data_IF_412185520065
#
_entry.id   IF_412185520065
#
_cell.length_a   1.000
_cell.length_b   1.000
_cell.length_c   1.000
_cell.angle_alpha   90.00
_cell.angle_beta   90.00
_cell.angle_gamma   90.00
#
_symmetry.space_group_name_H-M   'P 1'
#
loop_
_entity.id
_entity.type
_entity.pdbx_description
1 polymer ?
#
# COMPACT_ATOMS: atom_id res chain seq x y z
N UNK A 1 2.92 -11.35 -11.26
CA UNK A 1 3.27 -12.41 -9.87
C UNK A 1 3.00 -13.92 -10.64
N UNK A 2 4.00 -14.50 -10.31
CA UNK A 2 4.57 -16.01 -10.73
C UNK A 2 3.13 -17.18 -10.34
N UNK A 3 2.64 -18.14 -10.98
CA UNK A 3 2.11 -18.90 -11.25
C UNK A 3 1.94 -20.22 -10.29
N UNK A 4 0.91 -20.47 -9.45
CA UNK A 4 0.96 -21.40 -7.85
C UNK A 4 0.52 -22.54 -9.00
N UNK A 5 1.22 -23.79 -8.16
CA UNK A 5 1.04 -25.18 -8.83
C UNK A 5 0.37 -25.82 -7.87
N UNK A 6 0.30 -26.09 -6.02
CA UNK A 6 0.62 -26.73 -5.60
C UNK A 6 0.60 -25.74 -4.25
N UNK A 7 -0.27 -26.37 -3.43
CA UNK A 7 -0.44 -25.97 -1.82
C UNK A 7 -0.57 -26.87 -1.16
N UNK A 8 0.68 -27.53 -0.20
CA UNK A 8 0.32 -28.54 0.29
C UNK A 8 1.29 -28.42 1.41
N UNK A 9 0.76 -28.53 3.03
CA UNK A 9 1.35 -28.47 4.11
C UNK A 9 2.49 -27.24 4.68
N UNK A 10 1.92 -26.53 4.02
CA UNK A 10 2.17 -25.03 4.06
C UNK A 10 3.51 -24.59 3.26
N UNK A 11 3.57 -25.55 2.28
CA UNK A 11 4.58 -25.56 0.69
C UNK A 11 3.64 -25.42 -0.18
N UNK A 12 3.91 -24.28 -0.87
CA UNK A 12 3.72 -23.44 -2.24
C UNK A 12 4.69 -23.87 -3.14
N UNK A 13 4.39 -24.84 -3.88
CA UNK A 13 4.86 -24.85 -5.65
C UNK A 13 4.75 -23.58 -6.57
N UNK A 14 5.70 -22.69 -6.99
CA UNK A 14 5.40 -21.89 -7.98
C UNK A 14 6.53 -22.06 -9.39
N UNK A 15 5.85 -21.08 -10.08
CA UNK A 15 6.91 -20.79 -11.63
C UNK A 15 8.01 -20.21 -10.82
N UNK A 16 8.72 -20.80 -11.38
CA UNK A 16 10.11 -20.50 -11.11
C UNK A 16 10.73 -18.78 -12.04
N UNK A 17 10.64 -17.92 -11.81
CA UNK A 17 10.86 -16.66 -12.47
C UNK A 17 12.61 -16.68 -12.40
N UNK A 18 12.85 -16.69 -13.69
CA UNK A 18 14.01 -16.57 -14.18
C UNK A 18 14.67 -15.11 -14.76
N UNK A 19 16.16 -15.11 -15.04
CA UNK A 19 16.57 -13.97 -15.91
C UNK A 19 17.31 -14.57 -16.86
N UNK A 20 17.23 -13.50 -17.93
CA UNK A 20 17.80 -13.57 -18.96
C UNK A 20 18.70 -15.01 -19.38
N UNK A 21 19.43 -15.44 -18.55
CA UNK A 21 19.94 -16.97 -18.95
C UNK A 21 19.53 -17.55 -18.64
N UNK A 22 18.27 -18.03 -18.01
CA UNK A 22 17.52 -18.85 -17.34
C UNK A 22 17.89 -19.34 -16.50
N UNK A 23 18.63 -18.50 -15.43
CA UNK A 23 18.82 -18.80 -14.09
C UNK A 23 17.59 -18.38 -13.06
N UNK A 24 17.58 -18.50 -11.57
CA UNK A 24 16.70 -18.20 -10.61
C UNK A 24 17.34 -16.77 -10.62
N UNK A 25 16.27 -15.79 -11.01
CA UNK A 25 15.73 -14.32 -11.20
C UNK A 25 16.52 -13.57 -9.24
N UNK A 26 17.35 -12.88 -9.89
CA UNK A 26 17.70 -12.25 -8.54
C UNK A 26 16.89 -11.38 -7.50
N UNK A 27 17.00 -10.94 -6.04
CA UNK A 27 15.93 -10.30 -5.77
C UNK A 27 16.35 -8.91 -6.36
N UNK A 28 15.48 -7.89 -5.99
CA UNK A 28 15.62 -6.38 -6.11
C UNK A 28 16.71 -6.00 -5.28
N UNK A 29 17.07 -6.60 -4.53
CA UNK A 29 17.84 -5.78 -3.50
C UNK A 29 19.16 -6.30 -3.57
N UNK A 30 19.77 -7.14 -4.82
CA UNK A 30 20.75 -7.87 -4.96
C UNK A 30 21.32 -7.10 -6.02
N UNK A 31 21.04 -5.84 -6.49
CA UNK A 31 20.55 -5.38 -8.37
C UNK A 31 21.26 -4.18 -8.03
N UNK A 32 22.62 -4.08 -8.64
CA UNK A 32 22.69 -2.69 -8.68
C UNK A 32 22.09 -2.05 -9.70
N UNK A 33 21.61 -0.59 -9.27
CA UNK A 33 20.64 0.37 -9.86
C UNK A 33 21.54 1.47 -10.13
N UNK A 34 21.07 1.23 -11.67
CA UNK A 34 21.45 3.13 -12.07
C UNK A 34 20.35 4.28 -11.72
N UNK A 35 20.06 5.62 -12.09
CA UNK A 35 19.50 6.39 -12.14
C UNK A 35 18.49 6.04 -12.98
N UNK A 36 18.63 5.78 -14.15
CA UNK A 36 17.69 5.27 -15.34
C UNK A 36 16.91 4.12 -14.70
N UNK A 37 17.79 3.19 -14.61
CA UNK A 37 16.99 1.63 -14.00
C UNK A 37 16.26 1.93 -13.30
N UNK A 38 16.63 2.87 -11.97
CA UNK A 38 15.94 2.61 -10.51
C UNK A 38 14.03 3.35 -10.59
N UNK A 39 14.33 4.49 -11.97
CA UNK A 39 13.24 5.16 -12.06
C UNK A 39 12.64 4.23 -13.10
N UNK A 40 12.76 3.72 -14.11
CA UNK A 40 12.12 2.55 -14.67
C UNK A 40 11.08 1.71 -14.13
N UNK A 41 11.79 0.89 -12.96
CA UNK A 41 11.99 0.09 -12.22
C UNK A 41 10.77 0.26 -10.92
N UNK A 42 11.03 1.19 -10.66
CA UNK A 42 9.67 2.23 -9.55
C UNK A 42 8.41 2.39 -10.27
N UNK A 43 8.63 3.06 -11.57
CA UNK A 43 7.52 3.26 -12.83
C UNK A 43 6.84 1.76 -12.96
N UNK A 44 7.50 0.76 -13.20
CA UNK A 44 7.12 -0.47 -13.45
C UNK A 44 6.06 -1.21 -11.97
N UNK A 45 6.93 -1.23 -10.91
CA UNK A 45 6.06 -1.91 -9.86
C UNK A 45 4.84 -0.54 -9.36
N UNK A 46 4.63 0.34 -9.79
CA UNK A 46 3.77 1.22 -9.16
C UNK A 46 2.76 0.81 -10.33
N UNK A 47 2.60 0.83 -11.43
CA UNK A 47 1.78 -0.34 -12.75
C UNK A 47 1.50 -1.45 -11.82
N UNK A 48 2.25 -2.56 -10.91
CA UNK A 48 1.84 -3.34 -10.15
C UNK A 48 0.99 -3.36 -9.57
N UNK A 49 1.28 -2.25 -8.36
CA UNK A 49 0.56 -1.73 -6.99
C UNK A 49 -0.82 -1.58 -7.55
N UNK A 50 -1.24 -0.78 -9.00
CA UNK A 50 -2.20 -0.32 -9.27
C UNK A 50 -3.21 -1.80 -9.70
N UNK A 51 -2.20 -2.54 -10.19
CA UNK A 51 -3.22 -3.67 -11.16
C UNK A 51 -3.61 -4.55 -9.90
N UNK A 52 -2.74 -4.53 -8.92
CA UNK A 52 -3.13 -5.55 -7.22
C UNK A 52 -4.59 -4.55 -7.08
N UNK A 53 -4.09 -3.55 -6.41
CA UNK A 53 -5.39 -2.69 -5.97
C UNK A 53 -7.08 -2.75 -7.10
N UNK A 54 -6.57 -2.47 -8.04
CA UNK A 54 -7.91 -2.45 -9.47
C UNK A 54 -8.43 -4.29 -8.80
N UNK A 55 -7.85 -5.23 -8.17
CA UNK A 55 -8.29 -6.69 -8.31
C UNK A 55 -8.28 -6.94 -7.33
N UNK A 56 -8.18 -5.60 -6.32
CA UNK A 56 -9.00 -4.98 -4.69
C UNK A 56 -7.72 -6.26 -3.54
N UNK A 57 -6.68 -6.22 -3.60
CA UNK A 57 -5.34 -6.91 -3.22
C UNK A 57 -4.56 -5.66 -2.74
N UNK A 58 -3.98 -5.44 -2.18
CA UNK A 58 -3.10 -5.02 -1.06
C UNK A 58 -2.17 -5.88 -1.00
N UNK A 59 -0.62 -5.90 -0.99
CA UNK A 59 0.81 -6.60 -0.80
C UNK A 59 0.72 -6.74 0.88
N UNK A 60 0.52 -5.39 0.95
CA UNK A 60 0.48 -5.57 3.06
C UNK A 60 1.89 -6.04 3.68
N UNK A 61 2.84 -6.11 3.00
CA UNK A 61 4.27 -5.88 3.24
C UNK A 61 5.57 -6.31 1.83
N UNK A 62 5.16 -4.91 1.12
CA UNK A 62 6.16 -5.05 -0.39
C UNK A 62 7.30 -4.07 0.15
N UNK A 63 8.16 -4.74 -0.10
CA UNK A 63 9.77 -4.52 -0.17
C UNK A 63 10.47 -5.06 -1.25
N UNK A 64 11.91 -4.40 -1.00
CA UNK A 64 12.93 -4.35 -2.10
C UNK A 64 13.77 -6.30 -2.04
N UNK A 65 12.53 -7.01 -1.28
CA UNK A 65 13.11 -8.37 -0.78
C UNK A 65 12.36 -9.29 -1.28
N UNK A 66 10.57 -8.56 -1.65
CA UNK A 66 9.90 -9.08 -2.32
C UNK A 66 9.44 -8.98 -3.62
N UNK A 67 10.64 -8.60 -4.24
CA UNK A 67 10.61 -8.25 -5.73
C UNK A 67 11.96 -9.36 -6.60
N UNK A 68 11.63 -9.78 -7.44
CA UNK A 68 12.18 -10.34 -8.25
C UNK A 68 12.90 -9.88 -9.33
N UNK A 69 13.90 -9.77 -10.62
CA UNK A 69 13.96 -9.07 -11.59
C UNK A 69 14.59 -10.19 -12.91
N UNK A 70 13.55 -10.36 -13.88
CA UNK A 70 13.26 -11.14 -14.77
C UNK A 70 13.68 -10.22 -15.80
N UNK A 71 13.85 -11.26 -17.10
CA UNK A 71 14.21 -10.81 -18.48
C UNK A 71 13.48 -9.34 -19.03
N UNK A 72 12.65 -9.22 -18.30
CA UNK A 72 11.16 -8.29 -18.36
C UNK A 72 10.82 -7.12 -17.44
N UNK A 73 11.83 -7.31 -16.50
CA UNK A 73 11.56 -5.84 -15.37
C UNK A 73 10.77 -6.56 -13.73
N UNK A 74 10.75 -5.43 -13.35
CA UNK A 74 10.82 -6.31 -11.68
C UNK A 74 9.61 -7.01 -11.97
N UNK A 75 9.16 -8.26 -11.01
CA UNK A 75 8.25 -8.89 -10.80
C UNK A 75 7.80 -8.81 -9.42
N UNK A 76 6.73 -8.37 -8.81
CA UNK A 76 6.51 -8.95 -7.04
C UNK A 76 6.22 -10.08 -6.77
N UNK A 77 6.64 -10.98 -5.82
CA UNK A 77 6.14 -12.23 -5.40
C UNK A 77 5.85 -11.95 -3.55
N UNK A 78 5.38 -13.11 -3.71
CA UNK A 78 5.23 -13.82 -2.03
C UNK A 78 4.03 -12.66 -1.51
N UNK A 79 3.18 -12.94 -1.25
CA UNK A 79 1.76 -12.44 -0.97
C UNK A 79 0.90 -12.66 0.67
N UNK A 80 1.50 -13.97 1.18
CA UNK A 80 1.14 -14.30 2.38
C UNK A 80 0.69 -13.36 3.62
N UNK A 81 0.79 -12.23 3.49
CA UNK A 81 0.34 -10.88 4.30
C UNK A 81 -0.11 -9.68 2.97
N UNK A 82 -1.33 -10.14 2.17
CA UNK A 82 -1.79 -9.42 1.50
C UNK A 82 -3.22 -9.70 1.99
N UNK A 83 -3.98 -8.18 2.03
CA UNK A 83 -5.17 -7.88 2.11
C UNK A 83 -5.75 -7.46 1.74
N UNK A 84 -7.26 -7.81 1.69
CA UNK A 84 -8.43 -6.72 0.77
C UNK A 84 -8.69 -5.37 0.76
N UNK A 85 -8.52 -4.84 0.10
CA UNK A 85 -8.59 -2.88 0.07
C UNK A 85 -9.77 -2.50 0.38
N UNK A 86 -10.94 -2.87 0.22
CA UNK A 86 -12.30 -2.86 0.23
C UNK A 86 -12.61 -3.26 1.83
N UNK A 87 -12.12 -4.34 2.43
CA UNK A 87 -12.60 -4.67 3.97
C UNK A 87 -12.08 -4.09 5.11
N UNK A 88 -10.80 -3.35 5.03
CA UNK A 88 -9.82 -3.42 5.97
C UNK A 88 -9.43 -1.42 6.18
N UNK A 89 -9.60 -1.33 7.58
CA UNK A 89 -9.45 0.33 7.94
C UNK A 89 -8.40 0.82 7.67
N UNK A 90 -7.19 -0.66 7.76
CA UNK A 90 -6.22 0.00 7.59
C UNK A 90 -5.38 -0.42 5.84
N UNK A 91 -6.01 -0.40 5.28
CA UNK A 91 -5.78 -1.17 3.73
C UNK A 91 -4.98 0.47 3.42
N UNK A 92 -5.36 1.77 3.40
CA UNK A 92 -4.73 2.54 3.36
C UNK A 92 -3.44 3.05 3.55
N UNK A 93 -3.33 2.79 4.80
CA UNK A 93 -2.07 2.80 5.40
C UNK A 93 -0.94 1.72 5.27
N UNK A 94 -1.19 0.54 4.72
CA UNK A 94 -0.62 -0.98 4.42
C UNK A 94 -0.09 -0.19 3.02
N UNK A 95 -1.01 0.35 2.45
CA UNK A 95 -1.16 0.36 0.37
C UNK A 95 0.29 1.79 0.32
N UNK A 96 -0.07 3.06 1.67
CA UNK A 96 1.07 3.88 1.28
C UNK A 96 2.42 3.37 2.04
N UNK A 97 2.13 2.77 3.28
CA UNK A 97 3.46 1.98 3.59
C UNK A 97 4.19 1.09 2.30
N UNK A 98 3.41 0.49 1.58
CA UNK A 98 4.18 -0.29 0.32
C UNK A 98 5.11 0.18 -0.61
N UNK A 99 3.99 1.53 -1.15
CA UNK A 99 4.55 2.42 -1.93
C UNK A 99 5.43 3.53 -1.42
N UNK A 100 5.48 3.82 -0.22
CA UNK A 100 6.86 4.42 0.40
C UNK A 100 7.80 3.74 0.38
N UNK A 101 7.67 2.04 0.97
CA UNK A 101 8.61 1.08 1.10
C UNK A 101 9.75 1.30 -0.19
N UNK A 102 9.17 1.29 -1.80
CA UNK A 102 9.23 1.24 -2.49
C UNK A 102 10.23 2.47 -2.94
N UNK A 103 9.31 3.61 -2.38
CA UNK A 103 10.10 5.29 -3.06
C UNK A 103 11.44 5.13 -1.92
N UNK A 104 11.62 5.00 -0.80
CA UNK A 104 12.82 4.73 -0.46
C UNK A 104 13.83 4.52 -0.26
N UNK A 105 13.48 3.07 -1.14
CA UNK A 105 14.36 2.56 -1.52
C UNK A 105 15.25 2.93 -3.16
N UNK A 106 13.92 3.22 -4.12
CA UNK A 106 14.45 3.84 -5.26
C UNK A 106 15.61 5.24 -5.12
N UNK A 107 15.14 5.93 -3.89
CA UNK A 107 15.95 7.20 -3.58
C UNK A 107 17.22 7.54 -3.53
N UNK A 108 17.36 6.24 -3.19
CA UNK A 108 19.24 5.50 -3.04
C UNK A 108 19.55 6.25 -4.52
N UNK A 109 19.41 5.60 -5.35
CA UNK A 109 19.76 5.88 -6.77
C UNK A 109 19.20 7.17 -7.63
N UNK A 110 17.83 7.52 -7.08
CA UNK A 110 17.35 8.23 -7.73
C UNK A 110 16.45 9.27 -6.88
N UNK A 111 17.32 10.41 -6.54
CA UNK A 111 17.03 11.58 -5.20
C UNK A 111 15.67 11.89 -5.44
N UNK A 112 15.29 12.55 -6.83
CA UNK A 112 13.87 12.92 -7.27
C UNK A 112 12.87 12.17 -6.75
N UNK A 113 13.08 11.20 -6.43
CA UNK A 113 11.87 10.38 -6.24
C UNK A 113 11.44 10.69 -4.86
N UNK A 114 12.48 11.41 -4.08
CA UNK A 114 12.12 11.47 -2.53
C UNK A 114 11.00 12.15 -1.94
N UNK A 115 10.58 13.04 -2.67
CA UNK A 115 9.74 14.17 -2.68
C UNK A 115 8.20 13.39 -3.13
N UNK A 116 8.12 12.21 -3.27
CA UNK A 116 6.91 11.96 -3.94
C UNK A 116 5.83 11.06 -3.10
N UNK A 117 4.48 11.41 -3.42
CA UNK A 117 3.58 11.05 -2.49
C UNK A 117 2.55 9.97 -3.26
N UNK A 118 2.93 9.13 -3.96
CA UNK A 118 2.34 8.15 -4.97
C UNK A 118 1.48 7.01 -3.91
N UNK A 119 1.74 6.93 -3.20
CA UNK A 119 0.85 6.22 -1.98
C UNK A 119 -0.58 6.80 -1.75
N UNK A 120 -0.62 7.50 -1.87
CA UNK A 120 -1.61 8.86 -1.35
C UNK A 120 -2.08 8.93 -2.85
N UNK A 121 -1.72 9.10 -3.99
CA UNK A 121 -2.69 9.52 -5.03
C UNK A 121 -3.05 8.34 -5.51
N UNK A 122 -2.41 7.36 -5.29
CA UNK A 122 -3.16 6.11 -5.87
C UNK A 122 -4.37 5.82 -4.91
N UNK A 123 -4.23 5.79 -3.40
CA UNK A 123 -5.29 5.46 -2.65
C UNK A 123 -6.59 6.51 -2.71
N UNK A 124 -6.19 8.07 -2.96
CA UNK A 124 -7.09 9.02 -3.43
C UNK A 124 -8.02 8.65 -4.94
N UNK A 125 -7.39 8.03 -5.57
CA UNK A 125 -8.12 7.58 -7.19
C UNK A 125 -8.67 6.51 -6.99
N UNK A 126 -8.40 5.32 -6.08
CA UNK A 126 -9.18 4.47 -5.58
C UNK A 126 -10.54 4.67 -5.20
N UNK A 127 -10.68 5.94 -3.73
CA UNK A 127 -11.74 5.84 -3.13
C UNK A 127 -12.95 6.48 -4.12
N UNK A 128 -12.10 7.65 -5.12
CA UNK A 128 -12.90 8.53 -5.80
C UNK A 128 -13.67 7.20 -7.08
N UNK A 129 -12.79 6.12 -6.84
CA UNK A 129 -13.52 5.29 -8.18
C UNK A 129 -12.97 5.87 -9.55
N UNK A 130 -11.98 6.41 -9.62
CA UNK A 130 -11.25 6.90 -11.09
C UNK A 130 -9.96 6.00 -11.41
N UNK A 131 -9.45 5.14 -10.14
CA UNK A 131 -8.27 4.41 -10.33
C UNK A 131 -8.59 3.18 -11.31
N UNK A 132 -7.47 3.58 -12.33
CA UNK A 132 -7.43 2.46 -13.60
C UNK A 132 -6.26 1.98 -13.98
N UNK A 133 -5.69 0.90 -14.45
CA UNK A 133 -4.80 0.60 -14.83
C UNK A 133 -3.78 1.48 -16.12
N UNK A 134 -2.25 2.14 -16.48
CA UNK A 134 -2.33 3.19 -16.97
C UNK A 134 -2.57 4.40 -16.38
N UNK A 135 -3.15 4.81 -15.84
CA UNK A 135 -3.72 5.85 -15.11
C UNK A 135 -2.58 6.66 -14.72
N UNK A 136 -1.94 8.03 -15.36
CA UNK A 136 -1.01 8.80 -15.63
C UNK A 136 -0.93 9.62 -13.88
N UNK A 137 0.09 9.28 -12.82
CA UNK A 137 0.36 9.58 -11.94
C UNK A 137 1.26 10.78 -11.98
N UNK A 138 0.98 12.18 -11.33
CA UNK A 138 2.04 13.11 -10.99
C UNK A 138 3.13 13.41 -9.98
N UNK A 139 2.69 11.97 -8.75
CA UNK A 139 3.46 11.99 -7.57
C UNK A 139 3.49 12.78 -6.56
N UNK A 140 2.31 13.71 -6.96
CA UNK A 140 2.27 14.83 -5.95
C UNK A 140 0.39 15.27 -5.63
N UNK A 141 0.32 15.02 -4.09
CA UNK A 141 -1.19 15.10 -3.63
C UNK A 141 -1.10 16.60 -3.41
N UNK A 142 -2.23 17.58 -3.93
CA UNK A 142 -2.25 18.90 -3.59
C UNK A 142 -2.57 18.61 -1.76
N UNK A 143 -1.97 19.83 -1.22
CA UNK A 143 -2.15 19.73 0.07
C UNK A 143 -4.16 19.43 0.41
N UNK A 144 -4.42 19.39 1.78
CA UNK A 144 -5.60 18.72 2.35
C UNK A 144 -5.84 20.46 2.41
N UNK A 145 -6.76 20.97 1.76
CA UNK A 145 -7.39 22.27 2.27
C UNK A 145 -8.50 22.18 3.11
N UNK A 146 -8.57 20.77 3.84
CA UNK A 146 -9.59 20.76 4.93
C UNK A 146 -9.25 20.62 5.79
N UNK A 147 -8.77 21.28 6.84
CA UNK A 147 -8.65 21.37 8.17
C UNK A 147 -9.99 20.60 8.98
N UNK A 148 -9.21 19.20 8.93
CA UNK A 148 -10.67 18.44 9.53
C UNK A 148 -10.39 18.94 11.35
N UNK A 149 -12.20 19.77 11.58
CA UNK A 149 -12.26 20.20 12.93
C UNK A 149 -12.52 19.17 13.75
N UNK A 150 -10.98 19.14 14.13
CA UNK A 150 -11.23 17.79 15.80
C UNK A 150 -11.91 18.27 16.75
N UNK A 151 -11.82 19.65 16.95
CA UNK A 151 -12.64 19.88 18.10
C UNK A 151 -14.07 20.07 18.15
N UNK A 152 -14.97 19.74 16.85
CA UNK A 152 -16.27 19.26 16.86
C UNK A 152 -16.67 17.68 17.27
N UNK A 153 -15.32 16.49 16.74
CA UNK A 153 -15.46 15.49 16.95
C UNK A 153 -15.20 15.32 18.87
N UNK A 154 -14.18 15.81 19.17
CA UNK A 154 -14.21 15.96 20.54
C UNK A 154 -15.50 16.42 21.70
N UNK A 155 -16.11 17.49 20.95
CA UNK A 155 -17.23 17.82 21.52
C UNK A 155 -18.47 17.13 21.72
N UNK A 156 -18.22 16.58 20.79
CA UNK A 156 -19.67 15.18 20.63
C UNK A 156 -19.56 14.04 21.45
N UNK A 157 -18.04 13.34 21.64
CA UNK A 157 -17.66 12.98 22.61
C UNK A 157 -18.41 13.45 23.89
N UNK A 158 -18.29 14.56 24.49
CA UNK A 158 -18.06 15.11 25.66
C UNK A 158 -19.30 15.17 25.73
N UNK A 159 -20.43 15.73 24.94
CA UNK A 159 -21.62 15.88 25.01
C UNK A 159 -22.40 14.43 25.21
N UNK A 160 -21.73 14.05 24.26
CA UNK A 160 -22.32 12.30 24.80
C UNK A 160 -21.77 11.50 26.35
N UNK A 161 -21.17 12.00 26.89
CA UNK A 161 -20.54 11.93 28.03
C UNK A 161 -21.17 12.39 29.48
N UNK A 162 -21.54 13.68 28.96
CA UNK A 162 -22.46 14.64 30.12
C UNK A 162 -23.75 13.96 29.53
N UNK A 163 -24.39 13.91 28.35
CA UNK A 163 -26.09 12.92 28.66
C UNK A 163 -25.80 11.61 29.24
N UNK A 164 -25.11 10.76 29.64
CA UNK A 164 -25.05 9.70 30.24
C UNK A 164 -24.61 9.52 32.11
N UNK A 165 -23.73 10.67 31.93
CA UNK A 165 -23.57 10.76 33.68
C UNK A 165 -25.01 11.40 33.92
N UNK A 166 -25.99 12.12 33.46
CA UNK A 166 -27.08 12.65 33.90
C UNK A 166 -28.27 11.58 34.13
N UNK A 167 -27.91 10.51 32.77
CA UNK A 167 -29.38 9.51 32.86
C UNK A 167 -28.91 8.62 34.14
N UNK A 168 -27.60 8.55 34.10
CA UNK A 168 -27.21 7.59 36.20
C UNK A 168 -27.47 7.98 36.81
N UNK A 169 -27.31 9.67 37.16
CA UNK A 169 -28.28 10.42 38.65
C UNK A 169 -29.06 10.08 38.84
N UNK A 170 -29.66 9.94 37.69
CA UNK A 170 -31.28 10.37 37.66
C UNK A 170 -32.08 8.86 38.04
N UNK A 171 -30.87 8.21 37.26
CA UNK A 171 -31.88 6.67 37.88
C UNK A 171 -31.28 6.33 39.56
N UNK A 172 -29.80 6.88 39.81
CA UNK A 172 -29.84 6.89 41.50
C UNK A 172 -30.65 7.60 42.64
N UNK A 173 -31.32 8.41 41.49
CA UNK A 173 -31.98 9.68 42.78
C UNK A 173 -33.65 8.59 42.73
N UNK A 174 -34.05 8.13 41.82
CA UNK A 174 -35.36 7.46 41.73
C UNK A 174 -35.29 5.92 42.70
N UNK A 175 -34.03 5.64 42.70
CA UNK A 175 -34.02 4.32 43.42
C UNK A 175 -33.70 4.47 45.23
N UNK A 176 -33.42 5.31 45.51
CA UNK A 176 -33.22 5.92 47.25
C UNK A 176 -34.32 6.30 47.32
#
# INVERSE_FOLDING_TARGET
VPTPYICFEGVLLMELVTDADGNAAPRLNDVALTPERALAFHAALLQQVILMLCAGVIHGDLSEYNILIDEHGPVIIDLPQAIDAAGSSVAAGMLERDVDNLRNFFAVAAPELAGTQFGKEIWKLYEAGLLAPGVALTGHVAAPTTVTDVGAVIHEIELARLEEEDRVRRKMEMQG
#
